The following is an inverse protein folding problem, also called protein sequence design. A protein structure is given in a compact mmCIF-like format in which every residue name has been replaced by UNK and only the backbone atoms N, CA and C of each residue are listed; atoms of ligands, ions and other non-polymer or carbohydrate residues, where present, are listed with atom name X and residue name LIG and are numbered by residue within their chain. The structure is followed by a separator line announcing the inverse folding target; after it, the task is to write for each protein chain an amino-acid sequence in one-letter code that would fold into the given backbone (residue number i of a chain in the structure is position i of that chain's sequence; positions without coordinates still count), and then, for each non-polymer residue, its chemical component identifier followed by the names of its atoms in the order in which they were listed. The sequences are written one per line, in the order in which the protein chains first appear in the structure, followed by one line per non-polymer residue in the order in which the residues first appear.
data_IF_858111985392
#
_entry.id   IF_858111985392
#
_cell.length_a   1.000
_cell.length_b   1.000
_cell.length_c   1.000
_cell.angle_alpha   90.00
_cell.angle_beta   90.00
_cell.angle_gamma   90.00
#
_symmetry.space_group_name_H-M   'P 1'
#
loop_
_entity.id
_entity.type
_entity.pdbx_description
1 polymer ?
#
# COMPACT_ATOMS: atom_id res chain seq x y z
N UNK A 1 -4.21 -12.14 -3.98
CA UNK A 1 -5.57 -12.84 -4.44
C UNK A 1 -5.93 -14.04 -5.39
N UNK A 2 -6.68 -14.74 -5.15
CA UNK A 2 -6.69 -15.84 -6.37
C UNK A 2 -8.28 -16.28 -7.26
N UNK A 3 -9.29 -15.51 -6.24
CA UNK A 3 -10.37 -15.05 -6.45
C UNK A 3 -10.44 -14.87 -8.13
N UNK A 4 -9.59 -14.18 -9.17
CA UNK A 4 -10.08 -14.19 -10.30
C UNK A 4 -9.72 -15.52 -10.97
N UNK A 5 -9.67 -16.76 -10.40
CA UNK A 5 -9.03 -17.80 -11.07
C UNK A 5 -10.88 -18.04 -11.83
N UNK A 6 -10.67 -18.77 -13.08
CA UNK A 6 -11.87 -19.02 -13.78
C UNK A 6 -13.20 -20.24 -12.81
N UNK A 7 -12.70 -20.86 -12.09
CA UNK A 7 -13.64 -21.01 -11.42
C UNK A 7 -14.19 -20.94 -9.88
N UNK A 8 -13.76 -19.76 -9.67
CA UNK A 8 -13.75 -18.44 -8.34
C UNK A 8 -15.62 -18.20 -8.38
N UNK A 9 -15.86 -18.48 -7.85
CA UNK A 9 -17.41 -18.33 -7.53
C UNK A 9 -17.73 -16.55 -7.41
N UNK A 10 -17.14 -15.63 -6.85
CA UNK A 10 -17.25 -14.06 -6.86
C UNK A 10 -16.81 -13.00 -7.79
N UNK A 11 -15.49 -13.73 -8.78
CA UNK A 11 -14.74 -12.13 -9.24
C UNK A 11 -15.03 -12.72 -10.93
N UNK A 12 -15.91 -13.81 -11.43
CA UNK A 12 -16.68 -14.03 -12.58
C UNK A 12 -15.09 -13.91 -13.57
N UNK A 13 -13.94 -14.25 -13.33
CA UNK A 13 -12.74 -13.82 -14.34
C UNK A 13 -12.22 -15.07 -15.51
N UNK A 14 -11.43 -14.79 -15.55
CA UNK A 14 -10.56 -16.04 -16.40
C UNK A 14 -9.02 -16.28 -16.21
N UNK A 15 -8.43 -16.18 -15.15
CA UNK A 15 -7.05 -16.46 -14.91
C UNK A 15 -6.75 -18.19 -14.78
N UNK A 16 -6.05 -18.97 -15.40
CA UNK A 16 -5.77 -19.94 -15.05
C UNK A 16 -4.56 -19.81 -13.95
N UNK A 17 -4.10 -21.24 -13.45
CA UNK A 17 -2.79 -21.61 -12.72
C UNK A 17 -1.73 -21.37 -13.51
N UNK A 18 -1.48 -21.82 -14.58
CA UNK A 18 -0.68 -21.47 -15.55
C UNK A 18 -0.78 -20.10 -15.69
N UNK A 19 -1.49 -19.46 -16.03
CA UNK A 19 -1.55 -17.67 -15.97
C UNK A 19 -0.93 -17.00 -14.89
N UNK A 20 -1.27 -17.60 -13.57
CA UNK A 20 -0.51 -17.45 -12.45
C UNK A 20 1.15 -17.47 -12.11
N UNK A 21 1.19 -18.88 -13.06
CA UNK A 21 2.89 -19.03 -12.83
C UNK A 21 3.48 -18.40 -13.61
N UNK A 22 3.02 -17.80 -15.05
CA UNK A 22 3.44 -17.25 -15.80
C UNK A 22 3.52 -15.73 -15.25
N UNK A 23 2.91 -15.19 -14.80
CA UNK A 23 2.76 -13.54 -14.44
C UNK A 23 3.58 -13.25 -13.00
N UNK A 24 3.65 -14.99 -12.06
CA UNK A 24 4.93 -15.10 -11.09
C UNK A 24 6.10 -14.65 -11.69
N UNK A 25 6.69 -15.58 -12.03
CA UNK A 25 7.87 -15.76 -13.26
C UNK A 25 8.34 -14.16 -13.81
N UNK A 26 7.28 -13.45 -14.36
CA UNK A 26 7.48 -12.45 -14.50
C UNK A 26 7.72 -10.98 -13.97
N UNK A 27 7.01 -11.28 -12.73
CA UNK A 27 6.91 -10.63 -11.68
C UNK A 27 8.88 -10.63 -10.82
N UNK A 28 9.09 -11.84 -11.24
CA UNK A 28 10.26 -12.38 -10.17
C UNK A 28 10.25 -12.18 -8.24
N UNK A 29 9.05 -11.90 -7.70
CA UNK A 29 8.88 -12.09 -6.78
C UNK A 29 9.56 -12.45 -5.81
N UNK A 30 10.16 -12.12 -4.22
CA UNK A 30 11.12 -12.66 -3.64
C UNK A 30 9.81 -13.04 -2.39
N UNK A 31 8.72 -12.33 -2.53
CA UNK A 31 7.42 -12.94 -0.84
C UNK A 31 6.38 -13.27 -1.83
N UNK A 32 5.62 -14.20 -1.87
CA UNK A 32 4.09 -14.50 -2.40
C UNK A 32 2.94 -14.51 -0.83
N UNK A 33 2.26 -13.83 -0.74
CA UNK A 33 1.27 -13.87 0.32
C UNK A 33 0.03 -14.56 -0.10
N UNK A 34 -0.60 -15.34 0.84
CA UNK A 34 -1.92 -16.16 0.38
C UNK A 34 -3.13 -14.53 1.20
N UNK A 35 -3.61 -14.81 -0.13
CA UNK A 35 -5.09 -13.72 0.38
C UNK A 35 -6.43 -14.36 0.33
N UNK A 36 -7.17 -13.72 -0.14
CA UNK A 36 -8.61 -14.32 -1.04
C UNK A 36 -8.67 -15.29 -1.74
N UNK A 37 -9.84 -16.29 -2.21
CA UNK A 37 -9.40 -17.44 -2.55
C UNK A 37 -10.60 -18.43 -2.69
N UNK A 38 -11.66 -18.58 -3.33
CA UNK A 38 -12.83 -19.64 -2.49
C UNK A 38 -13.31 -20.38 -3.33
N UNK A 39 -12.40 -21.24 -4.12
CA UNK A 39 -12.38 -22.35 -4.80
C UNK A 39 -11.55 -23.38 -4.13
N UNK A 40 -11.74 -23.58 -3.09
CA UNK A 40 -10.59 -24.33 -2.06
C UNK A 40 -10.50 -25.60 -2.90
N UNK A 41 -11.35 -26.66 -3.34
CA UNK A 41 -11.25 -28.21 -3.27
C UNK A 41 -10.34 -28.49 -5.12
N UNK A 42 -10.75 -27.25 -5.59
CA UNK A 42 -10.78 -26.95 -7.34
C UNK A 42 -9.75 -26.55 -8.07
N UNK A 43 -9.66 -25.49 -7.75
CA UNK A 43 -8.43 -24.65 -7.96
C UNK A 43 -7.52 -23.94 -7.36
N UNK A 44 -7.23 -23.94 -6.12
CA UNK A 44 -6.55 -22.90 -5.26
C UNK A 44 -5.20 -24.02 -5.21
N UNK A 45 -5.19 -25.52 -5.17
CA UNK A 45 -4.18 -26.77 -5.21
C UNK A 45 -2.90 -26.37 -6.50
N UNK A 46 -4.26 -25.96 -7.62
CA UNK A 46 -3.36 -25.64 -9.09
C UNK A 46 -2.66 -24.44 -9.11
N UNK A 47 -3.35 -23.37 -8.85
CA UNK A 47 -2.58 -21.91 -8.61
C UNK A 47 -1.70 -21.91 -7.62
N UNK A 48 -1.63 -22.54 -6.43
CA UNK A 48 -0.79 -22.63 -5.35
C UNK A 48 0.62 -23.37 -5.88
N UNK A 49 0.53 -24.64 -6.54
CA UNK A 49 1.52 -25.32 -7.45
C UNK A 49 2.37 -24.31 -8.26
N UNK A 50 1.81 -23.27 -9.04
CA UNK A 50 2.25 -23.21 -10.10
C UNK A 50 3.03 -21.34 -9.38
N UNK A 51 2.35 -21.50 -8.37
CA UNK A 51 3.07 -19.95 -7.72
C UNK A 51 4.58 -20.96 -7.05
N UNK A 52 4.20 -21.67 -6.72
CA UNK A 52 5.37 -22.55 -6.10
C UNK A 52 6.16 -22.35 -6.89
N UNK A 53 5.83 -23.38 -7.95
CA UNK A 53 6.97 -23.40 -9.54
C UNK A 53 7.37 -22.85 -9.81
N UNK A 54 6.91 -21.91 -10.11
CA UNK A 54 7.28 -20.25 -10.44
C UNK A 54 8.57 -19.51 -9.66
N UNK A 55 8.34 -19.36 -8.69
CA UNK A 55 9.49 -19.37 -7.73
C UNK A 55 9.90 -19.67 -7.24
N UNK A 56 10.19 -21.29 -7.29
CA UNK A 56 11.29 -22.39 -7.36
C UNK A 56 12.09 -21.99 -8.85
N UNK A 57 11.60 -21.40 -10.08
CA UNK A 57 12.40 -21.72 -10.92
C UNK A 57 12.24 -23.30 -11.68
N UNK A 58 11.16 -23.94 -11.26
CA UNK A 58 10.35 -25.81 -11.93
C UNK A 58 9.31 -25.17 -12.70
N UNK A 59 10.51 -25.90 -14.25
CA UNK A 59 8.95 -25.79 -15.26
C UNK A 59 7.34 -26.09 -15.09
N UNK A 60 6.97 -25.19 -15.37
CA UNK A 60 5.37 -25.40 -15.63
C UNK A 60 4.69 -25.34 -16.34
N UNK A 61 5.29 -25.85 -17.24
CA UNK A 61 4.82 -25.95 -19.18
C UNK A 61 3.41 -27.13 -19.12
N UNK A 62 3.57 -28.39 -18.26
CA UNK A 62 2.66 -28.91 -17.86
C UNK A 62 1.76 -29.01 -16.76
N UNK A 63 1.86 -27.88 -16.28
CA UNK A 63 0.83 -27.58 -15.32
C UNK A 63 -0.64 -27.00 -15.52
N UNK A 64 -1.54 -27.91 -15.79
CA UNK A 64 -2.94 -27.51 -16.24
C UNK A 64 -3.71 -28.28 -15.46
N UNK A 65 -5.19 -27.58 -14.95
CA UNK A 65 -5.92 -27.98 -14.07
C UNK A 65 -6.98 -28.74 -15.40
N UNK A 66 -7.82 -29.70 -14.82
CA UNK A 66 -8.53 -30.76 -15.47
C UNK A 66 -9.17 -30.31 -16.07
N UNK A 67 -10.00 -29.18 -16.26
CA UNK A 67 -11.21 -28.67 -16.98
C UNK A 67 -10.68 -27.64 -17.55
N UNK A 68 -8.96 -27.12 -17.52
CA UNK A 68 -8.57 -26.13 -18.52
C UNK A 68 -8.96 -26.18 -20.08
N UNK A 69 -9.51 -24.97 -20.26
CA UNK A 69 -10.34 -25.43 -21.98
C UNK A 69 -10.03 -23.96 -22.81
N UNK A 70 -8.45 -23.81 -23.30
CA UNK A 70 -8.12 -22.61 -23.51
C UNK A 70 -8.96 -21.50 -24.78
N UNK A 71 -10.10 -22.57 -25.08
CA UNK A 71 -11.47 -21.67 -25.98
C UNK A 71 -11.78 -20.73 -25.00
N UNK A 72 -11.83 -20.59 -24.21
CA UNK A 72 -12.07 -19.65 -23.11
C UNK A 72 -12.06 -18.23 -22.87
N UNK A 73 -10.53 -18.33 -22.47
CA UNK A 73 -9.85 -17.44 -22.73
C UNK A 73 -8.98 -16.21 -23.63
N UNK A 74 -10.37 -15.63 -24.47
CA UNK A 74 -9.96 -14.84 -25.64
C UNK A 74 -10.91 -13.43 -24.87
N UNK A 75 -9.50 -12.80 -25.27
CA UNK A 75 -10.19 -11.28 -24.64
C UNK A 75 -10.75 -10.60 -25.75
N UNK A 76 -11.92 -9.75 -25.54
CA UNK A 76 -12.34 -9.19 -26.37
C UNK A 76 -11.79 -7.96 -27.43
N UNK A 77 -12.22 -7.90 -28.40
CA UNK A 77 -11.68 -6.66 -29.00
C UNK A 77 -11.65 -5.42 -28.61
N UNK A 78 -13.15 -5.03 -27.69
CA UNK A 78 -13.13 -4.23 -26.68
C UNK A 78 -12.23 -3.89 -25.58
N UNK A 79 -12.28 -4.94 -24.60
CA UNK A 79 -11.25 -4.84 -23.32
C UNK A 79 -9.72 -4.68 -24.00
N UNK A 80 -9.38 -5.46 -24.89
CA UNK A 80 -8.12 -5.15 -25.16
C UNK A 80 -7.98 -3.76 -25.84
N UNK A 81 -8.84 -3.06 -26.64
CA UNK A 81 -8.78 -1.25 -26.46
C UNK A 81 -9.21 -0.79 -25.49
N UNK A 82 -9.48 -0.89 -24.63
CA UNK A 82 -9.38 -0.42 -22.77
C UNK A 82 -7.82 -0.80 -23.01
N UNK A 83 -7.38 -2.04 -22.67
CA UNK A 83 -5.93 -2.13 -21.82
C UNK A 83 -5.22 -1.47 -22.68
N UNK A 84 -5.01 -1.15 -24.02
CA UNK A 84 -4.17 -0.17 -24.59
C UNK A 84 -4.12 1.06 -24.31
N UNK A 85 -5.83 1.56 -24.01
CA UNK A 85 -5.30 2.97 -23.53
C UNK A 85 -5.00 3.21 -22.38
N UNK A 86 -5.04 2.27 -21.63
CA UNK A 86 -5.06 2.37 -20.08
C UNK A 86 -3.41 2.01 -19.94
N UNK A 87 -2.65 1.02 -20.60
CA UNK A 87 -1.09 0.75 -20.63
C UNK A 87 -0.99 2.03 -21.62
N UNK A 88 -1.15 2.92 -22.28
CA UNK A 88 -0.38 3.93 -23.04
C UNK A 88 -0.92 5.59 -22.09
N UNK A 89 -1.83 6.02 -21.34
CA UNK A 89 -2.26 6.62 -20.50
C UNK A 89 -0.80 6.51 -19.26
N UNK A 90 -0.30 5.09 -18.71
CA UNK A 90 0.30 4.36 -17.78
C UNK A 90 2.07 4.86 -18.12
N UNK A 91 2.20 4.41 -19.51
CA UNK A 91 3.34 4.72 -19.59
C UNK A 91 3.44 6.32 -20.24
N UNK A 92 2.58 6.85 -20.52
CA UNK A 92 2.75 8.58 -20.34
C UNK A 92 2.96 9.36 -19.17
N UNK A 93 1.91 8.68 -18.03
CA UNK A 93 2.36 9.23 -16.86
C UNK A 93 3.71 8.66 -16.01
N UNK A 94 4.36 7.71 -16.22
CA UNK A 94 5.60 7.22 -16.18
C UNK A 94 6.55 8.09 -16.57
N UNK A 95 6.39 8.06 -18.37
CA UNK A 95 7.80 8.57 -18.47
C UNK A 95 7.59 10.59 -17.90
N UNK A 96 6.60 10.87 -18.05
CA UNK A 96 6.74 12.21 -17.59
C UNK A 96 6.42 12.42 -16.14
N UNK A 97 6.81 11.81 -15.53
CA UNK A 97 6.90 11.32 -14.03
C UNK A 97 7.91 12.91 -13.20
N UNK A 98 8.99 12.36 -13.91
CA UNK A 98 9.76 13.89 -13.05
C UNK A 98 9.44 15.17 -13.37
N UNK A 99 8.96 15.82 -14.60
CA UNK A 99 8.76 16.91 -15.01
C UNK A 99 7.17 17.14 -13.83
N UNK A 100 6.51 15.68 -13.97
CA UNK A 100 5.22 16.10 -13.18
C UNK A 100 5.59 16.38 -11.81
N UNK A 101 6.74 16.10 -11.13
CA UNK A 101 7.13 15.98 -9.43
C UNK A 101 7.87 17.39 -9.43
N UNK A 102 8.79 17.85 -10.68
CA UNK A 102 9.34 18.55 -10.42
C UNK A 102 8.39 20.39 -10.24
N UNK A 103 7.21 20.14 -11.20
CA UNK A 103 6.41 21.10 -11.33
C UNK A 103 5.47 21.16 -9.71
N UNK A 104 5.06 20.05 -9.33
CA UNK A 104 4.54 20.01 -7.96
C UNK A 104 5.25 20.32 -6.40
N UNK A 105 6.72 19.99 -6.87
CA UNK A 105 7.81 21.06 -5.82
C UNK A 105 7.54 22.46 -6.38
N UNK A 106 7.88 22.58 -7.32
CA UNK A 106 7.85 24.37 -7.99
C UNK A 106 6.68 24.99 -7.07
N UNK A 107 5.37 24.54 -7.06
CA UNK A 107 3.82 25.13 -7.18
C UNK A 107 3.75 25.00 -5.40
N UNK A 108 4.16 24.27 -4.90
CA UNK A 108 4.31 23.59 -3.48
C UNK A 108 5.14 24.55 -2.97
N UNK A 109 4.76 24.80 -1.51
CA UNK A 109 5.97 25.47 -0.26
C UNK A 109 6.80 24.64 0.40
N UNK A 110 7.22 24.29 1.50
CA UNK A 110 7.68 23.35 2.09
C UNK A 110 7.27 22.21 2.89
N UNK A 111 5.81 22.79 2.74
CA UNK A 111 4.81 21.55 2.73
C UNK A 111 3.65 22.03 2.24
N UNK A 112 2.87 20.94 1.84
CA UNK A 112 1.40 20.86 1.76
C UNK A 112 0.74 20.20 2.93
N UNK A 113 -0.53 20.64 2.59
CA UNK A 113 -2.04 20.69 4.02
C UNK A 113 -2.72 20.26 3.61
N UNK A 114 -3.20 19.04 3.80
CA UNK A 114 -4.88 18.81 3.24
C UNK A 114 -5.48 17.76 4.40
N UNK A 115 -6.84 17.96 4.07
CA UNK A 115 -7.56 17.38 5.45
C UNK A 115 -8.25 16.19 4.21
N UNK A 116 -8.59 15.09 5.29
CA UNK A 116 -9.10 13.71 5.06
C UNK A 116 -10.21 13.20 5.99
N UNK A 117 -11.10 12.95 5.73
CA UNK A 117 -12.07 12.38 6.73
C UNK A 117 -12.53 10.79 6.01
N UNK A 118 -12.38 9.50 7.37
CA UNK A 118 -11.85 8.75 7.26
C UNK A 118 -13.50 7.86 8.17
N UNK A 119 -14.14 6.84 7.56
CA UNK A 119 -15.22 5.97 7.72
C UNK A 119 -14.87 4.68 7.99
N UNK A 120 -14.59 4.30 9.11
CA UNK A 120 -13.78 2.63 9.23
C UNK A 120 -14.98 1.64 9.41
N UNK A 121 -15.71 0.99 8.85
CA UNK A 121 -17.19 0.80 8.74
C UNK A 121 -16.96 -0.62 9.55
N UNK A 122 -15.80 -1.51 9.86
CA UNK A 122 -15.70 -2.79 10.74
C UNK A 122 -15.68 -2.44 12.24
N UNK A 123 -15.34 -1.50 12.83
CA UNK A 123 -14.74 -0.62 13.73
C UNK A 123 -16.33 0.23 13.59
N UNK A 124 -16.85 0.72 13.12
CA UNK A 124 -17.16 2.31 13.38
C UNK A 124 -16.81 3.05 13.73
N UNK A 125 -15.89 3.32 13.49
CA UNK A 125 -14.69 4.60 13.69
C UNK A 125 -15.08 5.60 12.67
N UNK A 126 -14.80 7.21 12.96
CA UNK A 126 -14.83 8.28 12.81
C UNK A 126 -13.75 9.04 12.90
N UNK A 127 -12.54 8.76 11.46
CA UNK A 127 -11.53 9.93 11.70
C UNK A 127 -11.56 10.78 10.90
N UNK A 128 -11.39 12.16 11.36
CA UNK A 128 -10.61 13.44 11.00
C UNK A 128 -9.15 13.52 10.88
N UNK A 129 -8.64 13.64 9.65
CA UNK A 129 -7.18 13.87 9.79
C UNK A 129 -6.76 15.26 8.74
N UNK A 130 -5.84 15.93 9.74
CA UNK A 130 -4.66 17.35 9.13
C UNK A 130 -3.72 16.77 8.92
N UNK A 131 -3.40 16.36 7.52
CA UNK A 131 -1.95 15.79 7.18
C UNK A 131 -1.12 17.04 6.72
N UNK A 132 -0.15 16.77 6.68
CA UNK A 132 1.00 17.41 6.30
C UNK A 132 2.15 16.83 5.57
N UNK A 133 2.71 17.42 4.37
CA UNK A 133 3.43 16.69 3.13
C UNK A 133 4.58 17.64 3.24
N UNK A 134 5.60 16.87 4.05
CA UNK A 134 6.82 18.39 3.55
C UNK A 134 7.49 17.96 2.19
N UNK A 135 7.78 18.98 1.41
CA UNK A 135 7.82 18.64 -0.19
C UNK A 135 9.84 18.84 -0.07
N UNK A 136 10.36 17.78 -0.37
CA UNK A 136 11.70 17.72 -0.14
C UNK A 136 12.35 17.82 -1.99
N UNK A 137 13.19 18.57 -2.14
CA UNK A 137 13.98 18.69 -3.38
C UNK A 137 14.49 16.96 -3.53
N UNK A 138 15.51 16.78 -2.44
CA UNK A 138 16.29 15.77 -1.88
C UNK A 138 15.91 14.17 -2.35
N UNK A 139 14.63 14.35 -1.55
CA UNK A 139 14.03 12.63 -1.05
C UNK A 139 12.43 13.16 -1.37
N UNK A 140 11.59 11.72 -0.96
CA UNK A 140 9.88 12.00 -0.59
C UNK A 140 9.84 13.12 -0.05
N UNK A 141 10.30 13.17 0.60
CA UNK A 141 10.44 14.20 2.27
C UNK A 141 9.55 13.16 3.77
N UNK A 142 8.66 13.92 4.13
CA UNK A 142 7.91 12.77 5.77
C UNK A 142 6.54 13.43 5.55
N UNK A 143 5.91 12.85 6.35
CA UNK A 143 4.43 12.95 6.60
C UNK A 143 4.33 13.04 8.39
N UNK A 144 3.38 14.09 8.62
CA UNK A 144 2.88 14.54 10.20
C UNK A 144 1.01 14.19 10.20
N UNK A 145 0.37 13.75 10.39
CA UNK A 145 -0.40 13.47 10.57
C UNK A 145 -1.26 13.98 11.85
N UNK A 146 -2.06 14.66 12.25
CA UNK A 146 -2.59 14.93 13.33
C UNK A 146 -4.25 14.59 13.29
N UNK A 147 -4.82 13.49 14.04
CA UNK A 147 -6.13 12.35 13.80
C UNK A 147 -7.04 12.67 14.88
N UNK A 148 -7.92 12.72 15.18
CA UNK A 148 -9.15 12.93 15.78
C UNK A 148 -9.82 11.79 15.05
N UNK A 149 -10.16 10.93 15.95
CA UNK A 149 -11.05 9.66 15.78
C UNK A 149 -11.81 9.28 17.17
N UNK A 150 -13.53 9.16 16.76
CA UNK A 150 -14.25 8.99 17.96
C UNK A 150 -15.08 7.51 16.91
N UNK A 151 -15.06 6.44 18.84
CA UNK A 151 -15.06 5.07 18.31
C UNK A 151 -16.57 5.01 19.23
N UNK A 152 -17.02 3.95 18.37
CA UNK A 152 -18.56 3.29 18.54
C UNK A 152 -18.81 3.61 20.26
N UNK A 153 -17.67 3.01 21.21
CA UNK A 153 -17.26 2.96 22.83
C UNK A 153 -17.33 4.26 23.00
N UNK A 154 -17.78 4.99 22.37
CA UNK A 154 -17.93 7.03 22.65
C UNK A 154 -16.33 7.31 23.36
N UNK A 155 -15.12 6.88 23.14
CA UNK A 155 -14.04 7.40 23.64
C UNK A 155 -13.51 8.00 22.65
N UNK A 156 -12.63 8.97 22.59
CA UNK A 156 -12.13 10.11 21.82
C UNK A 156 -10.69 9.63 21.78
N UNK A 157 -9.68 10.06 20.90
CA UNK A 157 -8.52 9.90 20.96
C UNK A 157 -8.14 11.04 19.51
N UNK A 158 -7.56 12.04 20.68
CA UNK A 158 -6.20 13.01 19.68
C UNK A 158 -5.25 12.59 19.65
N UNK A 159 -4.17 12.25 18.23
CA UNK A 159 -2.92 11.65 18.07
C UNK A 159 -2.23 12.41 17.31
N UNK A 160 -1.03 12.53 16.79
CA UNK A 160 -0.02 12.97 16.00
C UNK A 160 1.05 11.86 15.80
N UNK A 161 0.90 11.93 14.22
CA UNK A 161 1.34 10.73 14.15
C UNK A 161 2.97 11.56 13.01
N UNK A 162 4.16 11.32 12.98
CA UNK A 162 5.36 11.05 12.28
C UNK A 162 5.54 10.13 11.60
N UNK A 163 5.98 10.45 10.27
CA UNK A 163 5.98 8.70 9.76
C UNK A 163 7.87 9.44 9.02
N UNK A 164 9.02 8.75 8.80
CA UNK A 164 9.54 8.85 8.55
C UNK A 164 9.97 7.75 7.28
N UNK A 165 9.98 8.41 5.99
CA UNK A 165 10.31 7.15 5.03
C UNK A 165 11.86 6.60 5.32
N UNK A 166 12.08 5.27 4.85
CA UNK A 166 13.31 4.92 4.79
C UNK A 166 14.49 5.83 3.54
N UNK A 167 13.78 5.83 2.55
CA UNK A 167 14.46 6.90 1.55
C UNK A 167 15.04 8.44 2.29
N UNK A 168 14.85 8.51 3.43
CA UNK A 168 14.35 10.13 3.95
C UNK A 168 15.55 10.81 3.73
N UNK A 169 15.77 11.68 2.53
CA UNK A 169 17.38 12.48 2.77
C UNK A 169 17.74 13.14 4.53
N UNK A 170 18.79 13.29 5.29
CA UNK A 170 19.40 13.60 6.42
C UNK A 170 18.88 14.76 6.69
N UNK A 171 18.23 15.66 6.39
CA UNK A 171 17.26 16.62 6.07
C UNK A 171 16.14 16.29 6.74
N UNK A 172 15.62 15.30 5.86
CA UNK A 172 14.32 15.46 6.30
C UNK A 172 13.90 14.29 7.89
N UNK A 173 15.00 13.60 7.62
CA UNK A 173 15.39 12.57 8.97
C UNK A 173 15.38 13.43 10.44
N UNK A 174 16.10 14.46 10.55
CA UNK A 174 16.81 15.80 11.36
C UNK A 174 15.60 16.22 11.77
N UNK A 175 14.85 17.30 10.67
CA UNK A 175 13.26 17.44 10.70
C UNK A 175 12.26 16.88 11.53
N UNK A 176 12.12 15.83 10.85
CA UNK A 176 10.96 14.91 11.32
C UNK A 176 11.40 14.56 12.83
N UNK A 177 12.20 14.22 13.09
CA UNK A 177 12.71 13.93 14.46
C UNK A 177 12.34 15.10 15.50
N UNK A 178 13.00 16.14 15.26
CA UNK A 178 12.78 17.36 15.41
C UNK A 178 11.23 17.63 16.00
N UNK A 179 10.10 17.62 14.73
CA UNK A 179 9.00 17.84 15.25
C UNK A 179 8.36 16.85 16.36
N UNK A 180 8.72 15.83 16.67
CA UNK A 180 8.29 14.97 17.52
C UNK A 180 8.90 15.09 18.62
N UNK A 181 10.10 16.07 18.60
CA UNK A 181 10.54 16.17 20.19
C UNK A 181 10.24 17.44 20.91
N UNK A 182 9.70 17.99 19.68
CA UNK A 182 8.87 19.40 19.98
C UNK A 182 7.50 19.18 20.43
N UNK A 183 6.65 18.19 19.76
CA UNK A 183 4.96 17.93 20.18
C UNK A 183 5.61 17.16 21.18
N UNK A 184 6.58 16.45 21.93
CA UNK A 184 6.31 15.86 23.21
C UNK A 184 6.99 17.02 24.30
N UNK A 185 7.00 18.00 23.78
CA UNK A 185 7.50 19.23 24.92
C UNK A 185 6.43 19.98 25.08
N UNK A 186 5.34 19.86 23.84
CA UNK A 186 3.80 21.08 23.53
C UNK A 186 2.95 20.09 24.69
N UNK A 187 3.05 18.64 24.32
CA UNK A 187 2.00 17.90 25.62
C UNK A 187 0.30 17.83 24.37
N UNK A 188 0.34 18.69 23.19
CA UNK A 188 -1.46 19.17 22.97
C UNK A 188 -1.90 17.56 22.77
N UNK A 189 -1.48 16.60 22.82
CA UNK A 189 -2.21 15.27 21.84
C UNK A 189 -2.26 14.37 23.00
N UNK A 190 -3.00 13.66 23.03
CA UNK A 190 -3.17 11.95 23.64
C UNK A 190 -1.85 11.36 23.67
N UNK A 191 -1.81 10.75 22.47
CA UNK A 191 -0.87 9.84 21.96
C UNK A 191 0.11 10.56 20.63
N UNK A 192 1.49 10.33 21.05
CA UNK A 192 2.48 10.85 19.86
C UNK A 192 2.90 9.51 19.13
N UNK A 193 3.22 9.37 18.06
CA UNK A 193 3.62 8.92 17.18
C UNK A 193 4.42 8.62 16.46
N UNK A 194 6.08 8.42 16.43
CA UNK A 194 7.24 8.78 15.48
C UNK A 194 7.57 7.16 14.86
N UNK A 195 7.55 6.98 13.17
CA UNK A 195 7.67 5.96 12.88
C UNK A 195 8.82 6.27 12.05
N UNK A 196 10.19 5.58 12.52
CA UNK A 196 11.35 6.17 12.04
C UNK A 196 12.10 5.03 10.92
N UNK A 197 11.76 4.57 9.73
CA UNK A 197 12.33 3.77 9.14
C UNK A 197 13.40 3.75 8.84
N UNK A 198 14.58 5.15 9.13
CA UNK A 198 15.41 4.85 8.55
C UNK A 198 16.30 3.52 9.55
N UNK A 199 16.10 4.04 10.81
CA UNK A 199 16.37 3.52 12.30
C UNK A 199 15.50 2.04 12.69
N UNK A 200 14.48 1.91 11.75
CA UNK A 200 14.02 0.84 11.90
C UNK A 200 13.06 0.65 13.30
N UNK A 201 12.76 2.06 13.90
CA UNK A 201 12.34 2.30 15.25
C UNK A 201 10.93 3.05 14.92
N UNK A 202 9.58 2.63 15.78
CA UNK A 202 8.83 2.94 16.55
C UNK A 202 8.55 3.09 17.81
N UNK A 203 8.25 4.31 17.61
CA UNK A 203 8.28 5.42 19.02
C UNK A 203 7.05 5.45 19.58
N UNK A 204 6.29 5.10 20.99
CA UNK A 204 4.94 5.83 21.03
C UNK A 204 4.81 6.37 22.35
N UNK A 205 4.66 7.63 22.35
CA UNK A 205 4.57 8.19 23.74
C UNK A 205 3.01 8.87 24.18
N UNK A 206 3.18 8.41 25.58
CA UNK A 206 1.70 8.41 26.28
C UNK A 206 1.85 9.53 27.34
N UNK A 207 1.28 10.81 26.05
CA UNK A 207 1.42 11.97 27.04
C UNK A 207 0.61 12.24 28.59
N UNK A 208 -0.32 11.30 28.97
CA UNK A 208 -0.86 10.90 30.20
C UNK A 208 -0.13 10.66 31.12
N UNK A 209 0.15 9.56 30.67
CA UNK A 209 1.50 8.65 31.47
C UNK A 209 3.03 9.16 31.11
N UNK A 210 3.35 9.56 30.67
CA UNK A 210 4.30 10.35 30.36
C UNK A 210 5.56 9.29 30.46
N UNK A 211 5.17 8.49 29.32
CA UNK A 211 5.74 7.51 29.13
C UNK A 211 6.24 7.32 27.40
N UNK A 212 7.39 6.64 27.32
CA UNK A 212 7.52 6.24 26.01
C UNK A 212 7.96 4.84 25.72
N UNK A 213 7.43 4.30 24.71
CA UNK A 213 7.43 2.78 24.38
C UNK A 213 8.53 3.17 23.08
N UNK A 214 9.68 2.42 22.52
CA UNK A 214 10.06 2.13 21.39
C UNK A 214 10.05 0.72 21.36
N UNK A 215 9.74 0.32 19.91
CA UNK A 215 9.47 -1.06 19.30
C UNK A 215 10.40 -1.11 18.43
#
# INVERSE_FOLDING_TARGET
GQDNHYSDPLANMAFSARGYAELNSRLAPDIAVLEGGYSVETALPYVNMGLIMAMAGIDYSNLREPDYNPSRFKESPRNMEYIKKMVAQQWNAYKNREETIADNRKKSGNFVNYNKSIFYDTEYIYEDQINHLRICQNCGGFRMIESRAHQRTGEHFHVFCISIPANACQQCQEEGRAAYQDMIKKRPFDLLYLQDRVKDDLRIYKVHKDTETVL
#
